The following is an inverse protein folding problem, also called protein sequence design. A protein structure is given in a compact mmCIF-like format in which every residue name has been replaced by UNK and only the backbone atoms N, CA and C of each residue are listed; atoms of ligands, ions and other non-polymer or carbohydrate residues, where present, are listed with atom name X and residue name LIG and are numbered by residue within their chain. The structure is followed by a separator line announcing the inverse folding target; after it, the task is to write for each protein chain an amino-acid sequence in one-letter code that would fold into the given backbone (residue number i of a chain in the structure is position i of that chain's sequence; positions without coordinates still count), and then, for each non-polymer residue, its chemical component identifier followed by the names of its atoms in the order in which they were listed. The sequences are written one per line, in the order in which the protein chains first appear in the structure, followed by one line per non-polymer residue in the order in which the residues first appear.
data_IF_722701591801
#
_entry.id   IF_722701591801
#
_cell.length_a   1.000
_cell.length_b   1.000
_cell.length_c   1.000
_cell.angle_alpha   90.00
_cell.angle_beta   90.00
_cell.angle_gamma   90.00
#
_symmetry.space_group_name_H-M   'P 1'
#
loop_
_entity.id
_entity.type
_entity.pdbx_description
1 polymer ?
#
# COMPACT_ATOMS: atom_id res chain seq x y z
N UNK A 1 22.24 2.37 20.27
CA UNK A 1 22.24 2.26 18.49
C UNK A 1 20.82 1.96 17.71
N UNK A 2 20.19 2.82 17.29
CA UNK A 2 18.56 2.95 16.69
C UNK A 2 18.65 2.87 15.17
N UNK A 3 18.86 1.33 14.43
CA UNK A 3 18.93 1.35 13.45
C UNK A 3 17.32 2.02 13.03
N UNK A 4 17.33 3.00 12.71
CA UNK A 4 16.28 3.99 12.15
C UNK A 4 16.25 3.21 10.56
N UNK A 5 15.29 2.23 10.37
CA UNK A 5 15.17 1.40 8.90
C UNK A 5 13.96 2.54 8.16
N UNK A 6 14.77 3.10 7.31
CA UNK A 6 14.08 4.17 6.77
C UNK A 6 12.96 3.51 5.95
N UNK A 7 12.09 4.08 5.36
CA UNK A 7 10.81 4.13 4.43
C UNK A 7 11.47 3.30 3.35
N UNK A 8 12.21 3.92 2.41
CA UNK A 8 12.86 3.06 1.39
C UNK A 8 13.18 1.53 1.81
N UNK A 9 13.71 1.26 2.90
CA UNK A 9 14.22 0.03 3.02
C UNK A 9 13.12 -0.76 3.54
N UNK A 10 11.68 -0.49 4.17
CA UNK A 10 10.76 -0.80 4.57
C UNK A 10 9.69 -0.97 3.00
N UNK A 11 9.84 -0.20 2.00
CA UNK A 11 9.33 -0.53 0.60
C UNK A 11 10.39 -1.27 -0.48
N UNK A 12 11.53 -1.64 -0.01
CA UNK A 12 12.39 -2.98 -0.46
C UNK A 12 12.05 -3.87 0.01
N UNK A 13 11.72 -3.79 1.63
CA UNK A 13 11.52 -5.31 2.03
C UNK A 13 10.02 -6.04 1.94
N UNK A 14 9.21 -4.79 0.90
CA UNK A 14 7.47 -5.19 1.05
C UNK A 14 7.45 -5.67 -1.04
N UNK A 15 8.94 -5.21 -1.41
CA UNK A 15 8.81 -5.50 -2.96
C UNK A 15 9.20 -6.83 -3.28
N UNK A 16 10.21 -7.55 -2.05
CA UNK A 16 10.73 -8.20 -2.11
C UNK A 16 9.17 -9.64 -1.87
N UNK A 17 8.72 -9.12 -1.17
CA UNK A 17 7.20 -10.15 -0.76
C UNK A 17 6.52 -9.86 -2.29
N UNK A 18 6.28 -9.26 -3.08
CA UNK A 18 5.11 -8.35 -4.10
C UNK A 18 5.31 -7.11 -4.49
N UNK A 19 5.97 -6.85 -5.43
CA UNK A 19 6.43 -5.53 -6.27
C UNK A 19 4.90 -4.64 -6.27
N UNK A 20 3.93 -5.46 -6.69
CA UNK A 20 2.41 -4.78 -6.63
C UNK A 20 1.95 -4.58 -5.25
N UNK A 21 2.27 -5.11 -4.21
CA UNK A 21 1.75 -5.16 -2.65
C UNK A 21 2.41 -3.58 -2.28
N UNK A 22 3.52 -3.78 -2.43
CA UNK A 22 4.39 -2.23 -2.17
C UNK A 22 4.08 -1.60 -2.69
N UNK A 23 3.59 -1.12 -4.12
CA UNK A 23 2.64 0.14 -4.77
C UNK A 23 1.36 0.05 -4.33
N UNK A 24 0.75 -0.72 -3.71
CA UNK A 24 -0.69 -0.52 -3.34
C UNK A 24 -0.41 0.18 -1.62
N UNK A 25 0.61 -0.57 -1.50
CA UNK A 25 0.41 0.12 0.65
C UNK A 25 1.11 2.01 0.27
N UNK A 26 2.25 1.77 -0.86
CA UNK A 26 2.48 3.69 -1.36
C UNK A 26 1.50 4.19 -1.90
N UNK A 27 0.69 3.47 -2.50
CA UNK A 27 -0.50 4.45 -2.75
C UNK A 27 -1.22 4.93 -1.41
N UNK A 28 -1.94 3.72 -0.71
CA UNK A 28 -2.49 4.23 0.09
C UNK A 28 -1.94 4.63 1.43
N UNK A 29 -1.09 4.76 1.66
CA UNK A 29 -0.17 5.86 2.35
C UNK A 29 -0.31 7.17 2.13
N UNK A 30 -0.16 7.25 0.57
CA UNK A 30 -0.14 8.76 -0.24
C UNK A 30 -1.70 9.16 -0.10
N UNK A 31 -2.61 8.15 -0.37
CA UNK A 31 -4.04 9.03 0.04
C UNK A 31 -4.49 8.68 1.59
N UNK A 32 -3.83 8.96 2.09
CA UNK A 32 -4.29 8.87 3.66
C UNK A 32 -4.53 7.88 4.54
N UNK A 33 -4.03 6.56 3.61
CA UNK A 33 -4.18 5.42 4.79
C UNK A 33 -5.26 4.40 4.42
N UNK A 34 -6.02 5.05 3.61
CA UNK A 34 -7.80 4.28 3.04
C UNK A 34 -8.21 4.71 1.85
N UNK A 35 -8.57 4.09 0.86
CA UNK A 35 -8.96 4.54 -0.19
C UNK A 35 -9.85 3.58 -1.22
N UNK A 36 -10.47 3.92 -1.74
CA UNK A 36 -10.88 3.14 -3.12
C UNK A 36 -10.41 2.34 -4.02
N UNK A 37 -10.65 1.19 -4.64
CA UNK A 37 -8.92 0.40 -5.21
C UNK A 37 -8.90 1.07 -6.52
N UNK A 38 -10.39 1.47 -7.09
CA UNK A 38 -9.72 2.55 -8.34
C UNK A 38 -9.01 3.86 -8.19
N UNK A 39 -9.06 4.03 -6.84
CA UNK A 39 -8.05 5.17 -7.10
C UNK A 39 -6.92 4.83 -6.59
N UNK A 40 -6.36 4.00 -5.54
CA UNK A 40 -5.22 3.10 -5.84
C UNK A 40 -4.83 2.82 -7.29
N UNK A 41 -5.47 2.38 -8.15
CA UNK A 41 -4.91 1.94 -9.31
C UNK A 41 -4.38 2.95 -10.31
N UNK A 42 -5.66 4.04 -9.99
CA UNK A 42 -5.06 5.01 -10.76
C UNK A 42 -3.92 6.08 -10.10
N UNK A 43 -3.66 6.27 -9.06
CA UNK A 43 -2.51 6.71 -8.22
C UNK A 43 -1.45 5.79 -8.91
N UNK A 44 -1.01 4.55 -8.77
CA UNK A 44 -0.24 3.70 -9.32
C UNK A 44 0.47 3.91 -10.21
N UNK A 45 -0.70 3.99 -11.58
CA UNK A 45 -0.55 4.02 -13.15
C UNK A 45 0.21 5.77 -13.18
N UNK A 46 -0.70 6.97 -12.72
CA UNK A 46 0.00 7.87 -12.33
C UNK A 46 1.72 7.95 -12.32
N UNK A 47 2.03 7.62 -10.65
CA UNK A 47 3.00 7.74 -10.02
C UNK A 47 4.10 6.68 -11.42
N UNK A 48 3.62 5.43 -11.90
CA UNK A 48 4.65 4.74 -13.06
C UNK A 48 5.23 5.64 -14.15
N UNK A 49 4.02 5.93 -15.12
CA UNK A 49 4.20 6.85 -15.81
C UNK A 49 4.82 8.39 -16.03
N UNK A 50 4.82 8.68 -14.31
CA UNK A 50 5.24 10.35 -13.98
C UNK A 50 4.43 11.46 -14.75
N UNK A 51 3.12 11.13 -14.80
CA UNK A 51 2.28 11.84 -15.69
C UNK A 51 0.79 11.64 -15.55
N UNK A 52 0.03 12.37 -15.92
CA UNK A 52 -1.38 12.57 -14.93
C UNK A 52 -2.33 11.74 -16.20
N UNK A 53 -2.04 10.01 -15.90
CA UNK A 53 -3.13 9.41 -16.22
C UNK A 53 -3.94 8.49 -15.32
N UNK A 54 -4.71 7.68 -16.33
CA UNK A 54 -6.10 6.88 -15.50
C UNK A 54 -5.50 5.56 -16.45
N UNK A 55 -5.16 4.51 -14.88
CA UNK A 55 -5.30 3.02 -15.19
C UNK A 55 -6.40 2.83 -16.47
N UNK A 56 -6.00 1.93 -17.25
CA UNK A 56 -6.46 0.94 -18.02
C UNK A 56 -7.23 0.06 -17.55
N UNK A 57 -8.07 -0.64 -18.30
CA UNK A 57 -8.95 -1.84 -17.47
C UNK A 57 -7.97 -2.88 -17.40
N UNK A 58 -6.64 -3.27 -17.90
CA UNK A 58 -5.74 -4.38 -17.15
C UNK A 58 -4.97 -3.87 -16.86
N UNK A 59 -4.53 -2.57 -16.45
CA UNK A 59 -3.99 -2.28 -15.35
C UNK A 59 -5.00 -2.28 -13.44
N UNK A 60 -5.82 -1.48 -13.37
CA UNK A 60 -6.69 -2.18 -12.44
C UNK A 60 -7.01 -3.47 -12.45
N UNK A 61 -6.89 -4.00 -13.10
CA UNK A 61 -7.21 -5.85 -12.95
C UNK A 61 -5.96 -6.67 -12.24
N UNK A 62 -4.55 -5.86 -12.90
CA UNK A 62 -3.39 -6.13 -12.04
C UNK A 62 -3.52 -5.86 -10.94
N UNK A 63 -3.86 -4.46 -11.07
CA UNK A 63 -3.84 -4.11 -9.12
C UNK A 63 -4.74 -5.01 -8.11
N UNK A 64 -5.96 -5.43 -8.60
CA UNK A 64 -7.00 -6.12 -7.86
C UNK A 64 -6.68 -7.43 -7.49
N UNK A 65 -6.39 -7.79 -8.79
CA UNK A 65 -5.44 -9.50 -8.45
C UNK A 65 -4.49 -9.45 -7.49
N UNK A 66 -3.80 -8.64 -7.71
CA UNK A 66 -2.38 -9.13 -6.85
C UNK A 66 -3.00 -8.52 -5.33
N UNK A 67 -3.83 -7.70 -5.06
CA UNK A 67 -4.31 -7.17 -3.78
C UNK A 67 -5.42 -8.39 -3.40
N UNK A 68 -6.28 -9.10 -4.12
CA UNK A 68 -6.68 -10.54 -3.52
C UNK A 68 -5.70 -11.78 -3.43
N UNK A 69 -5.36 -11.96 -4.35
CA UNK A 69 -3.84 -12.87 -3.97
C UNK A 69 -2.70 -12.24 -2.64
N UNK A 70 -2.57 -11.50 -2.30
CA UNK A 70 -2.10 -11.07 -0.87
C UNK A 70 -3.25 -11.20 0.00
N UNK A 71 -4.10 -10.92 0.02
CA UNK A 71 -4.81 -11.18 1.07
C UNK A 71 -5.54 -12.71 1.92
N UNK A 72 -5.67 -13.15 0.34
CA UNK A 72 -5.56 -14.87 0.31
C UNK A 72 -4.68 -15.48 0.96
N UNK A 73 -3.24 -15.14 0.78
CA UNK A 73 -2.34 -15.56 1.00
C UNK A 73 -2.02 -14.71 2.90
N UNK A 74 -2.53 -13.39 2.88
CA UNK A 74 -2.02 -13.26 4.27
C UNK A 74 -2.88 -13.54 5.42
N UNK A 75 -3.91 -14.09 5.12
CA UNK A 75 -4.82 -14.18 6.46
C UNK A 75 -4.16 -16.03 7.11
N UNK A 76 -2.60 -16.87 6.76
CA UNK A 76 -2.42 -17.33 7.21
C UNK A 76 -1.22 -17.08 7.75
N UNK A 77 -0.86 -15.87 7.11
CA UNK A 77 0.74 -15.63 7.69
C UNK A 77 0.84 -14.75 9.05
N UNK A 78 2.11 -14.93 9.61
CA UNK A 78 2.94 -14.04 10.37
C UNK A 78 4.01 -13.38 9.67
N UNK A 79 3.89 -12.49 9.88
CA UNK A 79 3.48 -10.47 10.76
C UNK A 79 2.09 -10.82 10.17
N UNK A 80 1.45 -9.65 11.11
CA UNK A 80 0.02 -9.55 10.73
C UNK A 80 0.27 -8.73 9.15
N UNK A 81 -0.80 -9.02 8.72
CA UNK A 81 -1.40 -8.23 7.45
C UNK A 81 -0.89 -6.82 7.57
N UNK A 82 -0.29 -6.03 6.24
CA UNK A 82 0.35 -4.93 5.56
C UNK A 82 -1.63 -4.31 5.48
N UNK A 83 -2.00 -4.99 4.29
CA UNK A 83 -3.61 -4.41 3.93
C UNK A 83 -4.48 -4.95 4.78
N UNK A 84 -6.05 -4.44 4.10
CA UNK A 84 -7.59 -5.17 4.86
C UNK A 84 -8.75 -4.57 4.27
N UNK A 85 -9.67 -4.74 4.12
CA UNK A 85 -10.99 -4.52 3.67
C UNK A 85 -11.48 -3.85 4.80
N UNK A 86 -11.85 -2.62 5.13
CA UNK A 86 -12.14 -2.22 6.71
C UNK A 86 -13.51 -2.00 6.86
N UNK A 87 -14.31 -2.24 5.58
CA UNK A 87 -15.98 -2.57 5.27
C UNK A 87 -16.42 -4.21 5.41
N UNK A 88 -15.25 -5.17 5.28
CA UNK A 88 -15.17 -6.94 4.82
C UNK A 88 -14.97 -7.21 3.74
N UNK A 89 -14.75 -8.69 3.09
CA UNK A 89 -15.18 -8.65 2.08
C UNK A 89 -15.56 -8.49 0.65
N UNK A 90 -15.46 -8.48 -0.54
CA UNK A 90 -15.93 -7.98 -1.01
C UNK A 90 -16.59 -6.43 -1.03
N UNK A 91 -15.38 -5.49 -0.54
CA UNK A 91 -15.48 -4.12 -0.56
C UNK A 91 -14.59 -3.82 -1.24
N UNK A 92 -15.14 -2.68 -1.95
CA UNK A 92 -13.81 -1.98 -3.26
C UNK A 92 -12.86 -0.81 -2.45
N UNK A 93 -12.95 -0.92 -1.01
CA UNK A 93 -12.51 0.11 -0.28
C UNK A 93 -11.54 -0.70 0.44
N UNK A 94 -10.15 -0.08 0.68
CA UNK A 94 -8.84 -0.88 1.13
C UNK A 94 -8.33 0.13 1.88
N UNK A 95 -7.78 -0.56 2.97
CA UNK A 95 -6.67 0.12 3.57
C UNK A 95 -5.36 -0.21 4.49
N UNK A 96 -4.46 0.08 4.80
CA UNK A 96 -3.46 0.00 5.63
C UNK A 96 -4.12 -0.42 7.16
N UNK A 97 -3.21 -1.53 7.55
CA UNK A 97 -3.70 -2.42 9.15
C UNK A 97 -3.14 -0.97 9.98
N UNK A 98 -3.35 -1.21 11.20
CA UNK A 98 -2.54 -0.49 12.42
C UNK A 98 -1.14 -0.95 12.32
N UNK A 99 -0.36 -2.54 12.15
CA UNK A 99 0.65 -2.81 12.02
C UNK A 99 1.29 -2.49 11.56
N UNK A 100 0.79 -2.00 9.66
CA UNK A 100 1.36 -1.13 9.03
C UNK A 100 1.82 0.50 8.98
N UNK A 101 1.12 0.77 9.86
CA UNK A 101 1.37 2.00 9.94
C UNK A 101 1.98 2.57 11.00
N UNK A 102 2.03 1.75 12.27
CA UNK A 102 3.00 1.87 13.15
C UNK A 102 4.13 1.64 12.56
N UNK A 103 4.77 0.78 11.36
CA UNK A 103 5.30 0.16 10.90
C UNK A 103 5.90 1.55 9.83
N UNK A 104 5.16 2.07 9.15
CA UNK A 104 5.63 3.68 8.54
C UNK A 104 6.13 4.89 9.48
N UNK A 105 5.31 4.83 10.97
CA UNK A 105 5.50 5.53 11.55
C UNK A 105 6.94 6.47 12.12
N UNK A 106 7.09 4.87 12.38
CA UNK A 106 8.79 4.44 13.02
C UNK A 106 9.85 4.73 12.17
N UNK A 107 9.37 5.01 10.47
CA UNK A 107 10.04 5.31 9.76
C UNK A 107 10.10 6.51 8.99
N UNK A 108 9.17 7.67 9.26
CA UNK A 108 9.31 8.71 8.59
C UNK A 108 10.18 9.71 9.49
N UNK A 109 11.14 10.11 8.47
CA UNK A 109 11.38 11.65 9.42
C UNK A 109 10.25 12.67 9.05
N UNK A 110 10.11 13.18 10.77
CA UNK A 110 9.24 14.35 10.77
C UNK A 110 9.39 15.40 9.83
N UNK A 111 8.66 15.43 8.52
CA UNK A 111 8.43 16.16 7.72
C UNK A 111 7.04 16.98 8.01
N UNK A 112 7.16 18.57 8.99
CA UNK A 112 6.44 19.56 8.75
C UNK A 112 5.13 19.59 9.27
N UNK A 113 5.07 19.30 10.91
CA UNK A 113 4.58 20.74 11.54
C UNK A 113 4.79 22.01 10.99
N UNK A 114 4.30 22.42 10.16
CA UNK A 114 4.31 23.93 9.59
C UNK A 114 3.07 24.61 10.65
N UNK A 115 4.06 25.56 11.87
CA UNK A 115 2.55 26.73 12.43
C UNK A 115 2.12 27.48 11.72
#
# INVERSE_FOLDING_TARGET
MNNVISYAAFKAETRRIDPAVADIVDALRSLGGAAHREDVAHWIARRRAGRDVRATAAERDAVFNAFQTYMSAATRRRPAPLLHTPFGPGTYRWALTEACKVRLADRAPIAGVGR
#
